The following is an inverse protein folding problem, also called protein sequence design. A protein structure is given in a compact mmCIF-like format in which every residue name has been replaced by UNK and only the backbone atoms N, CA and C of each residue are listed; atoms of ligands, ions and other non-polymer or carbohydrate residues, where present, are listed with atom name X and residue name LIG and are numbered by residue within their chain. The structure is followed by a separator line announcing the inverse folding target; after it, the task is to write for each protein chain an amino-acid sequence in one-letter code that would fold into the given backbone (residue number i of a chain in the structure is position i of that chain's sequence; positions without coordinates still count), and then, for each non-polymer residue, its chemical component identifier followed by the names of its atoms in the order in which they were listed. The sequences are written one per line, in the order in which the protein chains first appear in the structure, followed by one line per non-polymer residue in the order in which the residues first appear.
data_IF_435655954146
#
_entry.id   IF_435655954146
#
_cell.length_a   1.000
_cell.length_b   1.000
_cell.length_c   1.000
_cell.angle_alpha   90.00
_cell.angle_beta   90.00
_cell.angle_gamma   90.00
#
_symmetry.space_group_name_H-M   'P 1'
#
loop_
_entity.id
_entity.type
_entity.pdbx_description
1 polymer ?
#
# COMPACT_ATOMS: atom_id res chain seq x y z
N UNK A 1 13.71 -0.05 14.13
CA UNK A 1 14.66 -0.97 13.25
C UNK A 1 13.40 -1.47 11.92
N UNK A 2 14.09 -2.05 10.81
CA UNK A 2 12.72 -2.61 9.78
C UNK A 2 13.86 -3.21 9.24
N UNK A 3 13.43 -4.29 8.05
CA UNK A 3 14.18 -4.96 6.98
C UNK A 3 12.73 -4.69 6.18
N UNK A 4 13.44 -4.36 4.74
CA UNK A 4 12.58 -3.77 4.12
C UNK A 4 12.86 -4.78 3.01
N UNK A 5 12.42 -5.94 2.85
CA UNK A 5 12.44 -6.85 1.56
C UNK A 5 11.84 -6.30 -0.37
N UNK A 6 12.85 -6.16 -1.00
CA UNK A 6 12.33 -5.79 -2.27
C UNK A 6 11.13 -7.14 -2.91
N UNK A 7 9.92 -7.65 -2.69
CA UNK A 7 9.23 -8.49 -2.59
C UNK A 7 8.29 -8.29 -2.40
N UNK A 8 7.09 -8.84 -3.36
CA UNK A 8 5.69 -8.14 -2.46
C UNK A 8 4.74 -9.33 -3.19
N UNK A 9 3.67 -9.02 -2.89
CA UNK A 9 2.40 -9.77 -3.83
C UNK A 9 2.40 -9.36 -5.52
N UNK A 10 2.99 -8.49 -5.95
CA UNK A 10 3.52 -8.34 -7.32
C UNK A 10 3.95 -9.75 -7.99
N UNK A 11 5.13 -10.38 -7.56
CA UNK A 11 5.95 -11.09 -7.41
C UNK A 11 5.91 -12.77 -7.42
N UNK A 12 4.29 -12.77 -7.39
CA UNK A 12 3.77 -14.11 -6.94
C UNK A 12 3.35 -14.92 -8.56
N UNK A 13 3.67 -14.28 -9.61
CA UNK A 13 3.21 -14.34 -10.53
C UNK A 13 3.23 -16.22 -10.85
N UNK A 14 5.00 -17.06 -10.46
CA UNK A 14 5.14 -18.15 -10.61
C UNK A 14 4.97 -19.13 -9.14
N UNK A 15 3.75 -18.37 -8.34
CA UNK A 15 3.37 -18.94 -6.87
C UNK A 15 1.95 -19.14 -6.92
N UNK A 16 1.27 -19.48 -5.87
CA UNK A 16 0.21 -19.41 -5.54
C UNK A 16 -0.18 -17.57 -5.10
N UNK A 17 -0.98 -17.43 -5.72
CA UNK A 17 -1.79 -16.05 -5.01
C UNK A 17 -1.85 -16.16 -3.73
N UNK A 18 -1.15 -14.89 -2.87
CA UNK A 18 -0.87 -14.39 -1.72
C UNK A 18 0.30 -14.85 -0.64
N UNK A 19 0.86 -16.16 -1.19
CA UNK A 19 2.46 -16.20 -0.64
C UNK A 19 3.22 -15.40 -0.12
N UNK A 20 3.30 -14.32 -0.33
CA UNK A 20 4.05 -13.20 0.23
C UNK A 20 3.34 -12.60 1.66
N UNK A 21 2.06 -13.03 1.78
CA UNK A 21 1.69 -12.35 2.96
C UNK A 21 1.56 -13.62 3.73
N UNK A 22 1.54 -14.55 3.30
CA UNK A 22 1.66 -15.65 3.95
C UNK A 22 2.94 -16.15 4.99
N UNK A 23 3.88 -16.08 3.68
CA UNK A 23 5.05 -16.08 4.07
C UNK A 23 5.73 -14.72 5.12
N UNK A 24 4.63 -14.21 5.40
CA UNK A 24 5.02 -13.07 6.68
C UNK A 24 4.23 -13.00 8.03
N UNK A 25 3.21 -13.80 7.68
CA UNK A 25 2.90 -14.74 9.50
C UNK A 25 3.85 -15.65 9.22
N UNK A 26 4.40 -16.66 8.23
CA UNK A 26 5.17 -17.36 8.42
C UNK A 26 6.27 -16.93 8.85
N UNK A 27 7.04 -15.77 9.26
CA UNK A 27 8.25 -15.72 9.30
C UNK A 27 8.17 -15.48 11.27
N UNK A 28 7.49 -15.53 11.63
CA UNK A 28 6.87 -15.05 13.20
C UNK A 28 7.06 -16.78 14.06
N UNK A 29 7.41 -17.99 12.82
CA UNK A 29 6.66 -19.04 13.64
C UNK A 29 7.27 -20.02 13.85
N UNK A 30 8.57 -19.17 13.45
CA UNK A 30 10.21 -20.06 14.34
C UNK A 30 11.65 -19.96 13.29
N UNK A 31 12.38 -19.75 14.04
CA UNK A 31 14.20 -19.78 13.59
C UNK A 31 14.82 -21.37 13.61
N UNK A 32 15.93 -21.04 12.84
CA UNK A 32 16.56 -22.08 13.39
C UNK A 32 17.13 -21.74 14.66
N UNK A 33 17.16 -20.84 15.46
CA UNK A 33 16.92 -20.52 16.60
C UNK A 33 16.67 -19.94 18.11
N UNK A 34 14.88 -19.31 17.52
CA UNK A 34 14.33 -19.17 18.12
C UNK A 34 12.82 -20.36 18.23
N UNK A 35 12.18 -20.61 19.05
CA UNK A 35 10.50 -20.99 18.55
C UNK A 35 9.98 -20.01 18.44
N UNK A 36 8.57 -20.17 17.98
CA UNK A 36 7.32 -18.94 18.30
C UNK A 36 7.46 -18.19 19.85
N UNK A 37 7.47 -18.84 20.67
CA UNK A 37 6.83 -18.76 21.90
C UNK A 37 8.38 -18.05 22.49
N UNK A 38 9.31 -18.14 22.14
CA UNK A 38 11.10 -17.71 22.07
C UNK A 38 11.07 -16.57 21.81
N UNK A 39 10.71 -15.62 20.22
CA UNK A 39 10.48 -14.94 19.36
C UNK A 39 9.82 -13.54 20.37
N UNK A 40 8.56 -14.22 20.84
CA UNK A 40 7.39 -13.41 21.46
C UNK A 40 7.86 -12.86 23.08
N UNK A 41 8.99 -13.80 23.51
CA UNK A 41 9.02 -13.86 24.92
C UNK A 41 10.19 -12.74 24.93
N UNK A 42 11.16 -12.90 24.22
CA UNK A 42 12.24 -12.06 23.58
C UNK A 42 12.27 -10.76 23.31
N UNK A 43 10.84 -10.38 22.00
CA UNK A 43 10.95 -8.74 22.18
C UNK A 43 9.67 -8.26 23.56
N UNK A 44 8.97 -9.14 24.34
CA UNK A 44 8.70 -8.88 25.49
C UNK A 44 9.19 -8.37 26.65
N UNK A 45 10.45 -9.21 26.93
CA UNK A 45 11.25 -8.77 27.79
C UNK A 45 12.39 -7.34 27.55
N UNK A 46 12.68 -7.24 26.85
CA UNK A 46 12.83 -6.12 26.09
C UNK A 46 12.35 -4.77 26.18
N UNK A 47 10.49 -5.02 26.47
CA UNK A 47 9.77 -4.21 26.56
C UNK A 47 9.84 -3.43 24.43
N UNK A 48 10.24 -4.21 23.96
CA UNK A 48 9.64 -4.15 22.61
C UNK A 48 8.18 -4.14 21.57
N UNK A 49 8.42 -3.87 20.08
CA UNK A 49 7.17 -3.81 19.53
C UNK A 49 8.07 -4.62 18.29
N UNK A 50 7.14 -5.90 17.65
CA UNK A 50 7.82 -6.39 16.56
C UNK A 50 5.95 -6.62 15.34
N UNK A 51 6.52 -6.77 13.91
CA UNK A 51 5.59 -6.60 13.39
C UNK A 51 5.73 -6.63 11.92
N UNK A 52 4.99 -6.82 10.62
CA UNK A 52 5.47 -6.95 9.46
C UNK A 52 4.00 -6.37 8.65
N UNK A 53 4.58 -5.87 7.31
CA UNK A 53 3.27 -5.60 6.23
C UNK A 53 3.97 -5.90 4.97
N UNK A 54 2.96 -6.84 4.33
CA UNK A 54 3.40 -6.93 3.00
C UNK A 54 2.21 -5.85 2.08
N UNK A 55 2.91 -5.18 1.26
CA UNK A 55 2.57 -4.33 -0.28
C UNK A 55 2.49 -5.17 -1.88
N UNK A 56 2.17 -5.07 -2.61
CA UNK A 56 2.65 -5.29 -4.00
C UNK A 56 3.81 -5.27 -4.18
N UNK A 57 4.93 -4.02 -3.57
CA UNK A 57 5.91 -3.98 -4.51
C UNK A 57 7.22 -4.31 -3.19
N UNK A 58 7.16 -4.20 -1.94
CA UNK A 58 8.02 -4.79 -1.13
C UNK A 58 6.68 -5.28 0.39
N UNK A 59 8.07 -6.26 1.25
CA UNK A 59 7.49 -6.38 2.25
C UNK A 59 8.15 -5.76 3.31
N UNK A 60 7.80 -5.56 5.23
CA UNK A 60 8.87 -4.55 5.68
C UNK A 60 8.60 -6.10 6.79
N UNK A 61 9.28 -5.91 7.49
CA UNK A 61 9.25 -6.46 8.79
C UNK A 61 10.09 -5.43 9.52
N UNK A 62 9.85 -5.34 10.86
CA UNK A 62 10.46 -4.43 12.01
C UNK A 62 10.30 -5.12 13.67
N UNK A 63 11.66 -4.21 14.30
CA UNK A 63 11.59 -4.17 15.89
C UNK A 63 11.73 -3.32 16.00
N UNK A 64 10.83 -2.42 16.88
CA UNK A 64 11.02 -1.29 17.81
C UNK A 64 11.63 -1.97 19.13
N UNK A 65 12.65 -0.82 19.62
CA UNK A 65 13.09 -1.13 20.49
C UNK A 65 13.52 0.08 21.29
N UNK A 66 13.99 -0.35 23.39
CA UNK A 66 14.45 1.03 23.77
C UNK A 66 16.01 0.96 22.96
N UNK A 67 16.39 2.10 23.22
CA UNK A 67 17.95 2.41 22.18
C UNK A 67 19.24 1.29 22.75
N UNK A 68 18.86 1.34 24.32
CA UNK A 68 19.70 0.32 25.19
C UNK A 68 19.97 -1.12 24.47
N UNK A 69 19.06 -1.50 23.25
CA UNK A 69 18.27 -2.76 23.34
C UNK A 69 18.39 -3.15 22.02
N UNK A 70 19.42 -2.28 21.17
CA UNK A 70 19.17 -2.39 19.86
C UNK A 70 19.99 -3.46 19.01
N UNK A 71 20.94 -4.22 19.89
CA UNK A 71 21.52 -5.11 19.27
C UNK A 71 20.53 -6.76 19.20
N UNK A 72 19.96 -6.61 20.65
CA UNK A 72 19.16 -7.75 20.95
C UNK A 72 17.95 -7.58 19.24
N UNK A 73 17.05 -6.42 19.66
CA UNK A 73 16.46 -6.18 18.24
C UNK A 73 17.15 -6.03 16.80
N UNK A 74 18.02 -5.84 16.18
CA UNK A 74 18.71 -6.67 15.05
C UNK A 74 19.19 -7.76 15.10
N UNK A 75 19.54 -8.49 16.02
CA UNK A 75 19.40 -10.25 16.23
C UNK A 75 18.44 -10.90 15.68
N UNK A 76 17.05 -10.64 16.71
CA UNK A 76 15.49 -10.93 16.86
C UNK A 76 15.23 -10.31 14.95
N UNK A 77 15.33 -9.29 14.34
CA UNK A 77 14.81 -8.92 13.03
C UNK A 77 15.47 -9.57 11.92
N UNK A 78 16.86 -10.01 11.69
CA UNK A 78 17.81 -10.83 11.22
C UNK A 78 17.50 -12.02 11.11
N UNK A 79 17.42 -12.85 12.21
CA UNK A 79 16.67 -13.89 12.15
C UNK A 79 15.58 -14.42 11.90
N UNK A 80 14.89 -13.89 12.24
CA UNK A 80 13.30 -13.80 11.67
C UNK A 80 13.58 -13.27 10.01
N UNK A 81 14.36 -12.72 9.15
CA UNK A 81 14.44 -12.26 8.37
C UNK A 81 14.63 -12.87 7.60
N UNK A 82 16.40 -14.01 7.87
CA UNK A 82 16.87 -14.73 7.32
C UNK A 82 16.87 -16.15 7.39
N UNK A 83 16.64 -16.56 8.87
CA UNK A 83 16.71 -17.86 9.40
C UNK A 83 14.97 -18.57 9.65
N UNK A 84 14.30 -18.18 9.14
CA UNK A 84 12.69 -18.98 9.33
C UNK A 84 12.61 -20.50 8.97
N UNK A 85 12.21 -21.59 9.19
CA UNK A 85 11.98 -23.02 9.27
C UNK A 85 10.68 -23.37 8.70
N UNK A 86 10.10 -22.50 9.21
CA UNK A 86 8.72 -23.07 8.46
C UNK A 86 7.76 -23.74 8.44
N UNK A 87 7.73 -24.29 10.00
CA UNK A 87 7.24 -25.68 10.50
C UNK A 87 5.78 -26.05 10.12
N UNK A 88 5.62 -27.09 9.58
CA UNK A 88 4.50 -27.67 9.00
C UNK A 88 3.26 -27.53 9.75
N UNK A 89 3.39 -27.81 10.91
CA UNK A 89 2.53 -27.45 11.86
C UNK A 89 1.73 -26.19 12.14
N UNK A 90 2.57 -25.32 11.79
CA UNK A 90 2.23 -23.70 12.07
C UNK A 90 1.97 -23.27 10.56
N UNK A 91 2.17 -23.65 9.50
CA UNK A 91 1.51 -24.35 8.16
C UNK A 91 0.33 -24.26 8.05
N UNK A 92 -0.22 -25.16 8.86
CA UNK A 92 -1.73 -25.73 8.76
C UNK A 92 -2.69 -25.09 9.96
N UNK A 93 -2.04 -24.15 10.86
CA UNK A 93 -2.59 -23.61 11.96
C UNK A 93 -2.66 -22.44 11.10
N UNK A 94 -1.97 -21.75 10.50
CA UNK A 94 -1.71 -20.49 9.75
C UNK A 94 -2.73 -20.06 8.47
N UNK A 95 -2.60 -21.30 8.25
CA UNK A 95 -3.65 -21.48 6.62
C UNK A 95 -5.01 -21.38 7.26
N UNK A 96 -5.29 -21.64 8.60
CA UNK A 96 -6.94 -21.62 8.93
C UNK A 96 -7.13 -19.73 9.73
N UNK A 97 -5.99 -19.18 9.93
CA UNK A 97 -5.94 -17.61 10.12
C UNK A 97 -6.10 -16.79 9.22
N UNK A 98 -5.08 -17.02 8.12
CA UNK A 98 -5.35 -16.16 6.60
C UNK A 98 -6.54 -16.30 5.96
N UNK A 99 -7.53 -17.83 5.78
CA UNK A 99 -9.01 -17.70 5.02
C UNK A 99 -9.72 -17.20 6.34
N UNK A 100 -9.49 -16.89 7.90
CA UNK A 100 -10.58 -15.89 8.17
C UNK A 100 -10.17 -14.44 7.87
N UNK A 101 -9.03 -14.20 7.68
CA UNK A 101 -8.77 -12.97 7.37
C UNK A 101 -9.35 -12.63 6.01
N UNK A 102 -9.35 -13.36 5.11
CA UNK A 102 -9.90 -13.25 3.83
C UNK A 102 -10.99 -13.18 3.54
N UNK A 103 -12.11 -13.75 4.72
CA UNK A 103 -13.50 -13.89 4.82
C UNK A 103 -13.90 -12.57 5.73
N UNK A 104 -13.19 -12.02 6.58
CA UNK A 104 -13.04 -10.62 7.57
C UNK A 104 -13.10 -10.02 6.34
N UNK A 105 -12.27 -9.60 5.51
CA UNK A 105 -11.90 -8.64 4.71
C UNK A 105 -13.38 -9.12 3.31
N UNK A 106 -14.08 -10.02 3.13
CA UNK A 106 -15.10 -9.83 1.94
C UNK A 106 -16.37 -9.65 2.87
N UNK A 107 -16.44 -9.67 4.23
CA UNK A 107 -17.48 -9.20 4.84
C UNK A 107 -18.01 -7.87 4.95
N UNK A 108 -16.49 -7.28 5.12
CA UNK A 108 -16.47 -5.54 5.45
C UNK A 108 -17.14 -5.13 3.69
N UNK A 109 -18.38 -4.25 3.50
CA UNK A 109 -17.95 -4.07 2.59
C UNK A 109 -17.29 -3.17 1.50
N UNK A 110 -16.74 -1.83 2.32
CA UNK A 110 -16.04 -1.56 2.17
C UNK A 110 -14.53 -2.06 1.21
N UNK A 111 -13.73 -3.09 2.04
CA UNK A 111 -12.58 -3.52 1.70
C UNK A 111 -12.99 -4.57 0.42
N UNK A 112 -14.08 -5.08 0.44
CA UNK A 112 -14.68 -5.79 -0.84
C UNK A 112 -14.93 -4.74 -2.16
N UNK A 113 -15.36 -4.00 -1.94
CA UNK A 113 -15.78 -2.78 -2.98
C UNK A 113 -14.61 -2.38 -3.66
N UNK A 114 -13.38 -1.86 -2.32
CA UNK A 114 -12.54 -2.11 -3.05
C UNK A 114 -11.63 -2.91 -4.05
N UNK A 115 -11.26 -3.92 -3.22
CA UNK A 115 -10.87 -4.87 -3.71
C UNK A 115 -11.13 -5.18 -4.93
N UNK A 116 -12.53 -4.95 -5.71
CA UNK A 116 -13.11 -5.31 -6.57
C UNK A 116 -12.43 -4.27 -7.53
N UNK A 117 -12.90 -2.62 -7.06
CA UNK A 117 -12.39 -1.87 -8.04
C UNK A 117 -10.72 -2.06 -8.72
N UNK A 118 -9.90 -2.42 -7.22
CA UNK A 118 -8.30 -3.02 -7.85
C UNK A 118 -8.32 -3.84 -8.79
N UNK A 119 -9.23 -4.94 -8.47
CA UNK A 119 -8.98 -6.49 -9.70
C UNK A 119 -9.90 -6.00 -11.06
N UNK A 120 -10.78 -5.11 -11.23
CA UNK A 120 -10.62 -4.35 -12.79
C UNK A 120 -10.15 -3.30 -13.11
N UNK A 121 -9.38 -2.33 -12.43
CA UNK A 121 -8.14 -1.48 -12.56
C UNK A 121 -6.69 -2.11 -13.27
N UNK A 122 -6.60 -3.57 -12.15
CA UNK A 122 -5.13 -4.16 -12.35
C UNK A 122 -5.49 -5.25 -13.63
N UNK A 123 -6.96 -5.37 -14.03
CA UNK A 123 -6.98 -5.34 -15.77
C UNK A 123 -6.25 -7.40 -15.76
N UNK A 124 -5.72 -7.17 -16.98
CA UNK A 124 -5.02 -8.85 -17.23
C UNK A 124 -4.18 -9.27 -15.81
N UNK A 125 -4.16 -8.61 -14.90
CA UNK A 125 -3.46 -8.55 -13.63
C UNK A 125 -4.49 -8.79 -12.10
N UNK A 126 -5.40 -9.40 -12.67
CA UNK A 126 -6.57 -9.04 -11.18
C UNK A 126 -6.50 -10.12 -10.09
N UNK A 127 -5.45 -11.03 -10.07
CA UNK A 127 -4.87 -11.59 -8.77
C UNK A 127 -4.07 -10.28 -7.77
N UNK A 128 -3.31 -9.66 -8.33
CA UNK A 128 -2.89 -8.77 -7.85
C UNK A 128 -3.56 -7.47 -6.99
N UNK A 129 -4.65 -7.52 -6.62
CA UNK A 129 -5.81 -6.78 -6.18
C UNK A 129 -5.75 -6.65 -5.12
N UNK A 130 -5.11 -8.13 -4.37
CA UNK A 130 -4.93 -8.66 -2.93
C UNK A 130 -3.69 -9.12 -2.86
N UNK A 131 -3.52 -8.74 -1.87
CA UNK A 131 -1.74 -9.37 -1.10
C UNK A 131 -2.43 -10.44 -0.46
N UNK A 132 -3.62 -10.45 -0.20
CA UNK A 132 -4.10 -11.99 0.60
C UNK A 132 -4.30 -13.16 0.12
N UNK A 133 -3.99 -13.12 -1.56
CA UNK A 133 -4.86 -13.89 -2.11
C UNK A 133 -6.26 -14.28 -2.07
N UNK A 134 -6.85 -15.90 -2.73
CA UNK A 134 -7.98 -16.53 -2.69
C UNK A 134 -7.53 -17.74 -1.57
N UNK A 135 -8.87 -17.74 -1.04
CA UNK A 135 -9.51 -19.33 -0.03
C UNK A 135 -8.62 -20.48 -0.81
N UNK A 136 -8.42 -20.80 -1.95
CA UNK A 136 -8.03 -21.65 -2.45
C UNK A 136 -6.66 -21.31 -3.15
N UNK A 137 -6.28 -20.33 -3.62
CA UNK A 137 -4.77 -20.39 -3.38
C UNK A 137 -3.63 -20.28 -2.32
N UNK A 138 -4.44 -19.70 -0.98
CA UNK A 138 -3.53 -19.67 0.03
C UNK A 138 -3.70 -21.75 1.00
N UNK A 139 -4.67 -22.29 0.43
CA UNK A 139 -5.37 -23.35 1.41
C UNK A 139 -4.23 -24.39 0.21
N UNK A 140 -3.36 -24.22 -1.01
CA UNK A 140 -2.94 -24.68 -2.00
C UNK A 140 -1.03 -24.46 -1.75
N UNK A 141 -0.72 -23.48 -0.71
CA UNK A 141 0.85 -22.71 -0.56
C UNK A 141 0.90 -24.91 0.11
N UNK A 142 2.38 -24.70 -0.42
CA UNK A 142 2.96 -25.88 0.55
C UNK A 142 4.30 -25.23 0.91
N UNK A 143 5.12 -26.30 1.92
CA UNK A 143 6.09 -25.66 2.69
C UNK A 143 7.25 -25.47 1.50
N UNK A 144 7.02 -26.39 0.33
CA UNK A 144 8.26 -26.07 -0.77
C UNK A 144 8.14 -24.65 -1.45
N UNK A 145 6.96 -24.47 -1.68
CA UNK A 145 6.62 -22.89 -2.18
C UNK A 145 6.91 -21.79 -1.19
N UNK A 146 6.85 -21.44 0.26
CA UNK A 146 7.80 -20.30 1.05
C UNK A 146 9.19 -20.79 1.02
N UNK A 147 9.92 -22.14 0.94
CA UNK A 147 11.22 -22.09 0.75
C UNK A 147 11.61 -21.57 -0.43
N UNK A 148 11.10 -21.81 -1.43
CA UNK A 148 10.98 -21.19 -2.63
C UNK A 148 11.07 -20.04 -3.46
N UNK A 149 9.77 -19.50 -2.72
CA UNK A 149 9.72 -17.47 -2.60
C UNK A 149 10.91 -17.07 -1.93
N UNK A 150 11.05 -17.83 -0.42
CA UNK A 150 12.26 -17.25 0.70
C UNK A 150 13.27 -17.00 -0.37
N UNK A 151 13.87 -18.13 -0.57
CA UNK A 151 15.45 -18.02 -1.26
C UNK A 151 15.34 -17.32 -2.58
N UNK A 152 14.63 -16.96 -3.29
CA UNK A 152 14.55 -15.99 -4.05
C UNK A 152 14.43 -14.59 -4.13
N UNK A 153 13.65 -14.37 -2.78
CA UNK A 153 13.44 -12.93 -2.91
C UNK A 153 14.20 -12.51 -1.36
N UNK A 154 14.12 -13.29 -0.13
CA UNK A 154 14.99 -13.00 1.13
C UNK A 154 16.39 -13.15 1.19
N UNK A 155 16.93 -12.60 0.33
CA UNK A 155 18.46 -12.99 -0.23
C UNK A 155 19.35 -11.22 0.79
N UNK A 156 20.61 -11.27 0.76
CA UNK A 156 20.90 -9.70 1.78
C UNK A 156 21.04 -9.32 0.61
N UNK A 157 21.15 -9.24 -0.69
CA UNK A 157 21.46 -8.37 -1.75
C UNK A 157 19.75 -7.97 -1.75
N UNK A 158 18.79 -8.23 -1.64
CA UNK A 158 17.66 -7.87 -1.96
C UNK A 158 16.69 -6.77 -0.73
N UNK A 159 17.83 -7.17 0.63
CA UNK A 159 17.10 -6.72 1.59
C UNK A 159 17.84 -5.37 2.10
N UNK A 160 17.25 -4.46 2.64
CA UNK A 160 17.38 -3.08 3.11
C UNK A 160 17.09 -2.92 4.30
N UNK A 161 17.93 -2.81 5.34
CA UNK A 161 17.91 -3.14 7.01
C UNK A 161 18.33 -1.00 7.03
N UNK A 162 17.38 -1.00 7.84
CA UNK A 162 17.22 0.66 8.05
C UNK A 162 16.71 0.86 9.83
N UNK A 163 17.62 1.69 10.02
CA UNK A 163 17.23 1.57 11.51
C UNK A 163 17.25 3.61 11.78
N UNK A 164 15.96 3.89 12.07
CA UNK A 164 16.00 5.29 12.77
C UNK A 164 15.87 5.25 14.45
N UNK A 165 16.67 6.48 14.72
CA UNK A 165 16.60 6.94 16.30
C UNK A 165 17.82 6.80 16.84
N UNK A 166 18.18 7.28 17.58
CA UNK A 166 19.52 7.28 18.78
C UNK A 166 20.68 5.84 18.58
N UNK A 167 21.04 5.97 17.17
CA UNK A 167 22.03 4.72 16.70
C UNK A 167 23.25 5.64 16.11
N UNK A 168 24.38 4.52 16.51
CA UNK A 168 25.83 5.41 15.62
C UNK A 168 25.75 4.37 14.80
N UNK A 169 26.11 5.34 13.23
CA UNK A 169 25.78 4.14 11.99
C UNK A 169 27.35 2.96 12.16
N UNK A 170 28.33 3.35 12.53
CA UNK A 170 29.18 2.43 12.50
C UNK A 170 29.87 1.51 13.38
N UNK A 171 29.51 1.70 14.88
CA UNK A 171 28.54 0.61 15.63
C UNK A 171 27.77 -0.13 15.12
N UNK A 172 26.61 -0.02 14.71
CA UNK A 172 25.82 -0.40 13.77
C UNK A 172 26.53 -1.67 13.05
N UNK A 173 27.15 -1.12 11.93
CA UNK A 173 27.47 -1.55 10.96
C UNK A 173 28.76 -2.99 11.24
N UNK A 174 29.51 -2.37 11.88
CA UNK A 174 30.32 -3.32 12.71
C UNK A 174 29.76 -4.49 13.77
N UNK A 175 28.76 -4.37 13.93
CA UNK A 175 27.99 -5.20 14.76
C UNK A 175 27.42 -5.93 13.87
N UNK A 176 26.71 -5.94 12.76
CA UNK A 176 26.60 -6.45 11.53
C UNK A 176 27.06 -7.68 10.97
N UNK A 177 28.36 -6.92 10.75
CA UNK A 177 29.47 -7.57 10.11
C UNK A 177 30.16 -8.58 11.25
N UNK A 178 29.62 -8.89 12.37
CA UNK A 178 30.05 -9.98 13.05
C UNK A 178 28.91 -10.85 13.51
N UNK A 179 27.75 -10.87 12.63
CA UNK A 179 26.83 -12.02 12.56
C UNK A 179 26.70 -12.56 11.18
N UNK A 180 26.18 -13.51 11.55
CA UNK A 180 26.19 -14.18 10.03
C UNK A 180 25.11 -14.16 9.00
N UNK A 181 25.36 -13.77 7.98
CA UNK A 181 24.00 -14.09 7.17
C UNK A 181 24.27 -14.61 6.19
N UNK A 182 22.90 -15.69 5.67
CA UNK A 182 22.94 -16.49 4.42
C UNK A 182 24.19 -16.13 3.59
N UNK A 183 24.33 -17.33 2.41
CA UNK A 183 25.57 -17.10 1.50
C UNK A 183 24.26 -16.26 0.26
N UNK A 184 24.45 -15.18 -0.79
CA UNK A 184 23.73 -15.07 -1.53
C UNK A 184 22.93 -15.87 -2.66
N UNK A 185 22.42 -16.27 -3.31
CA UNK A 185 21.92 -17.46 -4.05
C UNK A 185 22.28 -16.85 -5.58
N UNK A 186 22.57 -17.66 -6.76
CA UNK A 186 22.38 -16.81 -7.77
C UNK A 186 21.50 -16.58 -8.53
N UNK A 187 20.16 -17.13 -8.24
CA UNK A 187 18.83 -16.35 -8.22
C UNK A 187 18.87 -15.05 -8.32
N UNK A 188 18.13 -14.54 -9.57
CA UNK A 188 18.23 -12.73 -9.96
C UNK A 188 16.91 -12.54 -9.33
N UNK A 189 16.26 -12.26 -8.12
CA UNK A 189 14.59 -11.82 -8.00
C UNK A 189 13.86 -11.37 -9.50
N UNK A 190 12.82 -11.49 -10.01
CA UNK A 190 12.15 -11.12 -10.82
C UNK A 190 11.86 -9.65 -11.06
N UNK A 191 12.16 -9.08 -11.97
CA UNK A 191 11.93 -6.94 -12.10
C UNK A 191 10.42 -7.09 -11.78
N UNK A 192 9.93 -5.66 -10.86
CA UNK A 192 8.72 -5.47 -10.83
C UNK A 192 8.32 -5.17 -12.59
N UNK A 193 7.27 -5.73 -13.35
CA UNK A 193 6.80 -5.26 -14.35
C UNK A 193 5.67 -4.00 -14.28
N UNK A 194 5.51 -2.98 -15.09
CA UNK A 194 4.52 -2.21 -15.36
C UNK A 194 2.93 -2.88 -15.34
N UNK A 195 2.10 -1.85 -14.85
CA UNK A 195 1.16 -2.37 -15.42
C UNK A 195 0.58 -2.11 -16.58
N UNK A 196 -0.30 -3.08 -17.55
CA UNK A 196 -0.89 -2.58 -18.83
C UNK A 196 -2.20 -1.69 -18.90
N UNK A 197 -2.47 -0.69 -18.94
CA UNK A 197 -3.43 -0.51 -18.73
C UNK A 197 -4.74 -1.25 -20.12
N UNK A 198 -5.91 -1.05 -19.32
CA UNK A 198 -7.36 -1.98 -19.95
C UNK A 198 -7.75 -0.65 -20.19
N UNK A 199 -9.18 -0.69 -21.24
CA UNK A 199 -9.96 0.45 -21.50
C UNK A 199 -10.93 -0.10 -20.36
N UNK A 200 -11.32 1.49 -19.78
CA UNK A 200 -12.63 1.48 -18.64
C UNK A 200 -13.69 2.01 -18.70
N UNK A 201 -13.82 2.51 -19.95
CA UNK A 201 -14.74 3.29 -20.64
C UNK A 201 -16.17 3.78 -19.90
N UNK A 202 -16.08 4.11 -18.61
CA UNK A 202 -16.76 5.21 -17.65
C UNK A 202 -17.65 4.24 -17.03
N UNK A 203 -17.71 2.93 -17.29
CA UNK A 203 -18.48 2.23 -17.04
C UNK A 203 -18.66 1.98 -15.51
N UNK A 204 -20.36 1.14 -15.21
CA UNK A 204 -20.89 0.85 -13.96
C UNK A 204 -20.66 -0.62 -13.82
N UNK A 205 -20.34 -0.87 -12.61
CA UNK A 205 -20.42 -2.51 -12.33
C UNK A 205 -21.31 -2.50 -10.75
N UNK A 206 -22.34 -2.96 -11.24
CA UNK A 206 -23.49 -2.96 -9.99
C UNK A 206 -23.41 -4.23 -9.45
N UNK A 207 -22.83 -4.13 -7.67
CA UNK A 207 -22.90 -5.76 -6.91
C UNK A 207 -23.97 -5.99 -5.96
N UNK A 208 -24.56 -6.57 -6.09
CA UNK A 208 -25.95 -6.63 -4.79
C UNK A 208 -25.81 -7.20 -3.91
N UNK A 209 -25.86 -6.93 -2.94
CA UNK A 209 -25.56 -7.13 -1.64
C UNK A 209 -26.42 -6.46 -0.41
N UNK A 210 -26.83 -7.28 0.40
CA UNK A 210 -27.88 -6.84 1.44
C UNK A 210 -26.97 -5.68 2.44
N UNK A 211 -26.85 -4.71 2.23
CA UNK A 211 -26.16 -3.61 3.18
C UNK A 211 -27.15 -2.52 3.72
N UNK A 212 -27.23 -1.70 4.71
CA UNK A 212 -27.84 -0.81 4.98
C UNK A 212 -27.20 0.55 3.97
N UNK A 213 -26.26 0.64 4.24
CA UNK A 213 -25.57 2.32 3.39
C UNK A 213 -24.69 1.44 2.16
N UNK A 214 -25.24 2.33 0.52
CA UNK A 214 -24.80 1.59 -0.34
C UNK A 214 -23.55 2.45 -0.66
N UNK A 215 -23.14 2.03 -1.31
CA UNK A 215 -21.43 1.92 -2.00
C UNK A 215 -21.15 1.91 -3.38
N UNK A 216 -20.63 3.89 -3.48
CA UNK A 216 -20.27 4.11 -4.58
C UNK A 216 -17.92 4.11 -4.11
N UNK A 217 -17.61 3.11 -5.27
CA UNK A 217 -16.08 2.87 -4.97
C UNK A 217 -16.05 3.36 -6.66
N UNK A 218 -15.21 4.18 -6.91
CA UNK A 218 -15.26 4.37 -8.25
C UNK A 218 -13.10 4.57 -8.24
N UNK A 219 -12.52 4.73 -9.57
CA UNK A 219 -11.42 5.07 -9.85
C UNK A 219 -10.58 5.09 -11.25
N UNK A 220 -9.60 5.47 -11.56
CA UNK A 220 -8.91 5.99 -12.88
C UNK A 220 -6.98 5.59 -12.78
N UNK A 221 -6.57 5.07 -13.78
CA UNK A 221 -5.46 5.39 -14.08
C UNK A 221 -4.91 7.04 -13.60
N UNK A 222 -3.56 6.71 -12.80
CA UNK A 222 -3.03 8.09 -12.49
C UNK A 222 -1.56 7.48 -12.95
N UNK A 223 -0.79 8.84 -12.42
CA UNK A 223 0.22 8.79 -12.31
C UNK A 223 1.05 7.62 -11.44
N UNK A 224 1.71 6.66 -11.83
CA UNK A 224 3.15 6.19 -11.31
C UNK A 224 3.56 6.84 -10.32
N UNK A 225 5.07 6.27 -9.88
CA UNK A 225 5.98 6.74 -9.13
C UNK A 225 7.12 7.34 -9.36
N UNK A 226 7.36 7.20 -10.45
CA UNK A 226 8.22 7.88 -11.22
C UNK A 226 8.07 9.29 -12.09
N UNK A 227 6.62 9.22 -12.87
CA UNK A 227 6.48 9.94 -13.13
C UNK A 227 6.21 11.38 -12.48
N UNK A 228 6.60 12.58 -13.21
CA UNK A 228 6.45 13.75 -12.43
C UNK A 228 5.38 14.56 -12.38
N UNK A 229 3.82 13.89 -13.06
CA UNK A 229 2.79 14.35 -12.84
C UNK A 229 2.10 14.07 -11.89
N UNK A 230 2.88 13.47 -11.22
CA UNK A 230 2.43 13.01 -9.22
C UNK A 230 2.40 14.06 -8.46
N UNK A 231 2.99 15.17 -9.03
CA UNK A 231 3.20 16.61 -7.82
C UNK A 231 2.04 17.38 -8.25
N UNK A 232 1.59 17.44 -9.69
CA UNK A 232 0.34 17.99 -9.92
C UNK A 232 -0.93 16.99 -9.26
N UNK A 233 -0.63 16.03 -9.56
CA UNK A 233 -1.79 15.05 -9.10
C UNK A 233 -1.80 14.81 -7.67
N UNK A 234 -0.98 14.82 -6.53
CA UNK A 234 -1.05 15.51 -5.78
C UNK A 234 -2.12 16.73 -4.85
N UNK A 235 -1.49 17.96 -5.85
CA UNK A 235 -2.82 19.24 -5.75
C UNK A 235 -4.10 18.84 -6.18
N UNK A 236 -3.98 18.19 -7.39
CA UNK A 236 -5.53 18.04 -7.96
C UNK A 236 -5.99 17.32 -7.51
N UNK A 237 -5.78 16.10 -6.84
CA UNK A 237 -6.36 14.67 -5.67
C UNK A 237 -7.09 15.53 -4.51
N UNK A 238 -6.40 16.32 -4.13
CA UNK A 238 -6.38 17.35 -2.91
C UNK A 238 -7.67 18.13 -3.32
N UNK A 239 -7.42 19.24 -3.87
CA UNK A 239 -8.46 19.82 -4.27
C UNK A 239 -10.00 19.15 -4.72
N UNK A 240 -9.74 17.93 -5.64
CA UNK A 240 -10.94 16.94 -5.74
C UNK A 240 -11.60 16.64 -4.46
N UNK A 241 -10.77 15.79 -4.00
CA UNK A 241 -10.81 15.51 -2.59
C UNK A 241 -11.45 16.63 -1.51
N UNK A 242 -11.56 17.60 -1.18
CA UNK A 242 -11.75 18.82 -0.46
C UNK A 242 -13.32 19.24 -1.19
N UNK A 243 -13.51 19.45 -2.46
CA UNK A 243 -14.58 20.00 -3.24
C UNK A 243 -15.53 18.95 -3.32
N UNK A 244 -15.68 17.75 -3.27
CA UNK A 244 -16.35 16.16 -3.17
C UNK A 244 -16.74 16.46 -2.02
N UNK A 245 -16.00 16.52 -0.67
CA UNK A 245 -16.47 16.44 0.62
C UNK A 245 -16.98 17.61 0.88
N UNK A 246 -17.05 18.05 0.56
CA UNK A 246 -17.63 20.47 0.74
C UNK A 246 -18.87 19.37 -0.10
N UNK A 247 -19.44 19.24 -1.35
CA UNK A 247 -20.87 19.40 -1.65
C UNK A 247 -21.52 18.24 -1.50
N UNK A 248 -20.67 16.80 -1.33
CA UNK A 248 -21.41 16.06 -0.92
C UNK A 248 -22.15 16.30 1.03
N UNK A 249 -20.96 15.95 1.68
CA UNK A 249 -21.21 15.96 3.15
C UNK A 249 -21.46 17.39 3.35
N UNK A 250 -20.93 18.45 3.91
CA UNK A 250 -21.15 19.40 4.33
C UNK A 250 -22.59 20.30 3.65
N UNK A 251 -22.51 20.50 2.19
CA UNK A 251 -23.69 21.58 1.71
C UNK A 251 -25.06 20.50 1.39
N UNK A 252 -24.83 19.40 1.27
CA UNK A 252 -26.47 18.01 0.91
C UNK A 252 -26.48 17.37 1.90
N UNK A 253 -25.91 17.26 2.86
CA UNK A 253 -25.37 15.73 3.76
C UNK A 253 -25.51 14.74 3.09
N UNK A 254 -24.98 14.29 1.82
CA UNK A 254 -26.01 12.93 1.45
C UNK A 254 -25.02 11.86 1.48
N UNK A 255 -23.94 11.79 2.22
CA UNK A 255 -22.92 10.90 2.85
C UNK A 255 -22.59 10.88 4.00
N UNK A 256 -21.67 9.85 4.71
CA UNK A 256 -21.19 9.85 5.86
C UNK A 256 -19.82 10.26 5.65
N UNK A 257 -19.00 9.02 4.31
CA UNK A 257 -18.28 8.93 3.88
C UNK A 257 -17.94 9.17 3.19
N UNK A 258 -16.46 10.36 2.78
CA UNK A 258 -16.05 10.47 1.31
C UNK A 258 -14.52 10.32 1.26
N UNK A 259 -14.12 9.87 0.29
CA UNK A 259 -12.48 9.98 0.32
C UNK A 259 -12.04 9.90 -1.50
N UNK A 260 -10.89 10.43 -1.58
CA UNK A 260 -10.28 10.46 -2.64
C UNK A 260 -8.71 10.57 -2.71
N UNK A 261 -8.25 9.48 -2.92
CA UNK A 261 -6.49 9.37 -3.28
C UNK A 261 -6.10 8.84 -4.12
N UNK A 262 -4.58 9.58 -4.27
CA UNK A 262 -3.60 9.26 -5.35
C UNK A 262 -2.49 8.27 -5.12
N UNK A 263 -2.42 7.48 -5.38
CA UNK A 263 -1.95 5.87 -5.20
C UNK A 263 -0.72 6.22 -6.14
N UNK A 264 0.75 6.21 -5.63
CA UNK A 264 2.11 6.10 -6.92
C UNK A 264 2.34 5.17 -6.28
N UNK A 265 2.35 3.79 -6.91
CA UNK A 265 3.25 2.58 -7.11
C UNK A 265 4.40 2.64 -8.26
N UNK A 266 5.61 1.93 -8.04
CA UNK A 266 6.33 2.15 -9.62
C UNK A 266 5.79 1.08 -10.16
N UNK A 267 5.18 -0.16 -10.19
CA UNK A 267 4.52 -0.39 -11.35
C UNK A 267 3.19 -0.02 -11.68
N UNK A 268 2.44 0.75 -11.37
CA UNK A 268 1.07 1.44 -11.21
C UNK A 268 0.84 2.57 -10.79
N UNK A 269 -0.07 3.52 -11.58
CA UNK A 269 -0.26 4.74 -10.62
C UNK A 269 -1.96 4.88 -10.48
N UNK A 270 -2.88 4.81 -10.04
CA UNK A 270 -4.22 4.98 -9.58
C UNK A 270 -4.90 5.91 -8.99
N UNK A 271 -5.88 6.82 -9.55
CA UNK A 271 -6.75 7.45 -8.06
C UNK A 271 -8.27 6.70 -8.39
N UNK A 272 -8.15 6.84 -7.09
CA UNK A 272 -9.41 6.18 -6.28
C UNK A 272 -10.38 6.97 -5.48
N UNK A 273 -11.79 6.79 -5.44
CA UNK A 273 -12.43 7.48 -5.10
C UNK A 273 -13.40 6.73 -4.66
N UNK A 274 -13.89 6.81 -2.72
CA UNK A 274 -15.12 5.85 -1.75
C UNK A 274 -16.24 7.09 -1.53
N UNK A 275 -17.35 6.80 -1.52
CA UNK A 275 -18.41 7.54 -1.25
C UNK A 275 -19.45 6.29 -0.61
N UNK A 276 -19.97 6.48 0.75
CA UNK A 276 -20.98 5.97 1.57
C UNK A 276 -22.22 6.51 1.75
N UNK A 277 -23.23 6.05 1.64
CA UNK A 277 -23.85 7.11 0.91
C UNK A 277 -25.58 6.27 1.13
N UNK A 278 -26.84 6.69 1.07
CA UNK A 278 -27.97 6.02 1.08
C UNK A 278 -28.37 5.52 -0.46
N UNK A 279 -29.14 4.56 -0.59
CA UNK A 279 -29.39 4.34 -1.80
C UNK A 279 -29.63 4.87 -3.17
N UNK A 280 -31.24 5.60 -2.75
CA UNK A 280 -31.19 7.04 -3.40
C UNK A 280 -30.71 8.20 -4.00
N UNK A 281 -29.52 8.29 -3.59
CA UNK A 281 -28.50 9.27 -3.61
C UNK A 281 -26.80 8.83 -4.32
N UNK A 282 -26.85 7.90 -4.40
CA UNK A 282 -25.88 7.41 -5.33
C UNK A 282 -25.25 7.98 -6.63
N UNK A 283 -26.70 8.40 -7.27
CA UNK A 283 -26.13 9.01 -9.12
C UNK A 283 -26.39 10.26 -8.98
N UNK A 284 -26.45 10.88 -7.55
CA UNK A 284 -26.45 12.43 -7.18
C UNK A 284 -25.15 12.34 -7.00
N UNK A 285 -24.29 10.99 -5.90
CA UNK A 285 -23.37 11.91 -5.72
C UNK A 285 -22.23 11.23 -6.74
N UNK A 286 -22.85 10.60 -7.84
CA UNK A 286 -22.13 10.19 -8.78
C UNK A 286 -21.54 11.64 -10.08
N UNK A 287 -22.77 12.31 -9.99
CA UNK A 287 -23.14 13.20 -10.41
C UNK A 287 -22.03 14.36 -10.49
N UNK A 288 -21.87 14.59 -9.08
CA UNK A 288 -21.06 15.59 -8.03
C UNK A 288 -19.90 15.18 -8.62
N UNK A 289 -19.34 13.97 -8.50
CA UNK A 289 -17.80 13.86 -8.60
C UNK A 289 -17.44 13.79 -10.32
N UNK A 290 -18.42 13.67 -11.05
CA UNK A 290 -18.05 14.16 -12.83
C UNK A 290 -18.26 15.22 -12.77
N UNK A 291 -19.08 15.98 -12.08
CA UNK A 291 -19.06 17.46 -12.47
C UNK A 291 -17.45 18.25 -11.68
N UNK A 292 -17.14 17.74 -10.55
CA UNK A 292 -15.93 18.41 -10.09
C UNK A 292 -14.61 17.91 -10.79
N UNK A 293 -14.89 16.88 -11.42
CA UNK A 293 -13.88 15.89 -11.91
C UNK A 293 -13.45 17.40 -13.49
N UNK A 294 -14.40 17.27 -14.08
CA UNK A 294 -15.05 18.16 -14.98
C UNK A 294 -14.80 19.82 -14.95
N UNK A 295 -15.24 20.26 -13.76
CA UNK A 295 -14.74 21.59 -13.34
C UNK A 295 -13.10 22.10 -13.38
N UNK A 296 -12.43 20.87 -12.87
CA UNK A 296 -10.91 20.45 -12.33
C UNK A 296 -10.22 20.56 -13.74
N UNK A 297 -10.80 19.74 -15.16
CA UNK A 297 -10.47 20.10 -16.58
C UNK A 297 -10.18 21.68 -17.00
N UNK A 298 -11.31 22.61 -16.34
CA UNK A 298 -11.87 23.41 -17.42
C UNK A 298 -12.18 24.66 -16.95
N UNK A 299 -12.18 25.11 -16.00
CA UNK A 299 -12.06 25.99 -14.37
C UNK A 299 -10.47 26.14 -13.83
N UNK A 300 -10.04 27.13 -14.14
CA UNK A 300 -8.70 27.40 -13.40
C UNK A 300 -8.76 27.62 -12.30
N UNK A 301 -7.95 27.15 -11.18
CA UNK A 301 -8.08 26.92 -9.67
C UNK A 301 -7.53 28.68 -9.24
N UNK A 302 -8.61 29.06 -9.18
CA UNK A 302 -8.40 30.38 -7.83
C UNK A 302 -7.20 30.63 -7.03
N UNK A 303 -6.45 31.42 -6.95
CA UNK A 303 -4.71 31.26 -6.64
C UNK A 303 -4.72 31.15 -5.17
N UNK A 304 -6.16 31.81 -4.41
CA UNK A 304 -5.90 31.32 -2.83
C UNK A 304 -6.54 30.17 -2.78
N UNK A 305 -7.37 29.82 -3.25
CA UNK A 305 -7.45 28.03 -3.38
C UNK A 305 -6.68 26.82 -3.12
N UNK A 306 -5.21 27.55 -4.46
CA UNK A 306 -4.10 26.17 -4.68
C UNK A 306 -3.30 27.24 -3.73
N UNK A 307 -2.92 28.02 -3.22
CA UNK A 307 -2.60 28.48 -2.20
C UNK A 307 -2.12 27.70 -0.84
N UNK A 308 -3.92 27.70 -0.62
CA UNK A 308 -3.79 26.65 0.34
C UNK A 308 -4.13 25.65 0.56
N UNK A 309 -4.40 25.10 -0.89
CA UNK A 309 -4.02 23.10 -0.98
C UNK A 309 -2.61 23.34 -0.67
N UNK A 310 -1.65 23.53 -1.09
CA UNK A 310 0.04 23.65 -1.54
C UNK A 310 0.25 23.43 0.16
N UNK A 311 -0.05 24.70 0.56
CA UNK A 311 0.38 24.74 2.47
C UNK A 311 -0.16 23.35 3.06
N UNK A 312 -1.42 23.25 2.92
CA UNK A 312 -2.05 21.82 3.41
C UNK A 312 -1.15 20.26 3.34
N UNK A 313 -0.91 20.43 1.82
CA UNK A 313 -0.26 19.39 1.27
C UNK A 313 1.37 19.03 2.35
N UNK A 314 1.62 20.42 2.01
CA UNK A 314 3.62 20.31 2.47
C UNK A 314 3.67 20.70 3.94
N UNK A 315 2.48 21.44 5.04
CA UNK A 315 2.51 20.77 6.19
C UNK A 315 2.23 19.75 6.66
N UNK A 316 1.10 19.07 6.22
CA UNK A 316 0.80 17.31 6.41
C UNK A 316 1.73 16.76 6.30
N UNK A 317 2.90 16.84 5.10
CA UNK A 317 3.95 15.98 4.89
C UNK A 317 4.85 16.11 5.92
N UNK A 318 5.38 17.34 5.75
CA UNK A 318 6.10 17.78 6.84
C UNK A 318 6.17 17.37 8.58
N UNK A 319 4.92 16.93 8.84
CA UNK A 319 4.59 16.70 10.70
C UNK A 319 4.55 15.22 9.95
N UNK A 320 3.88 14.34 9.18
CA UNK A 320 4.19 13.07 8.37
C UNK A 320 5.91 12.36 9.16
N UNK A 321 6.76 13.33 8.35
CA UNK A 321 8.04 13.28 8.42
C UNK A 321 8.42 12.90 9.48
N UNK A 322 8.04 13.44 10.43
CA UNK A 322 8.76 13.70 12.14
C UNK A 322 8.66 12.50 12.81
N UNK A 323 8.00 11.61 12.29
CA UNK A 323 7.62 10.10 12.75
C UNK A 323 9.00 9.40 12.04
N UNK A 324 9.73 8.76 13.22
CA UNK A 324 10.34 7.32 12.89
C UNK A 324 10.39 6.37 11.81
N UNK A 325 8.61 6.09 11.88
CA UNK A 325 8.47 5.08 10.46
C UNK A 325 8.45 5.93 9.27
N UNK A 326 8.59 6.77 9.34
CA UNK A 326 8.12 7.51 8.03
C UNK A 326 9.67 8.15 7.25
N UNK A 327 10.56 8.51 8.14
CA UNK A 327 11.68 8.17 7.90
C UNK A 327 12.02 7.39 7.41
N UNK A 328 11.66 6.09 8.31
CA UNK A 328 12.35 4.77 7.70
C UNK A 328 12.11 4.44 6.77
N UNK A 329 10.89 4.54 5.82
CA UNK A 329 9.91 4.09 4.82
C UNK A 329 10.80 4.90 3.78
N UNK A 330 10.63 6.49 4.12
CA UNK A 330 11.44 7.02 3.31
C UNK A 330 13.17 6.75 2.64
N UNK A 331 13.88 6.37 3.67
CA UNK A 331 15.32 5.91 3.85
C UNK A 331 15.05 4.53 2.65
N UNK A 332 14.74 3.82 2.83
CA UNK A 332 14.01 2.64 2.70
C UNK A 332 13.88 2.50 0.65
N UNK A 333 13.05 3.47 0.68
CA UNK A 333 12.62 3.99 -0.63
C UNK A 333 13.59 3.96 -1.61
N UNK A 334 14.55 4.92 -0.99
CA UNK A 334 15.62 5.07 -1.84
C UNK A 334 16.66 3.78 -2.40
N UNK A 335 16.59 3.17 -0.90
CA UNK A 335 17.61 1.93 -1.43
C UNK A 335 16.85 0.78 -2.05
N UNK A 336 15.71 0.52 -1.90
CA UNK A 336 14.77 -0.26 -2.71
C UNK A 336 14.62 0.36 -4.18
N UNK A 337 14.59 1.57 -4.16
CA UNK A 337 14.05 2.06 -5.91
C UNK A 337 14.78 3.04 -6.61
N UNK A 338 15.88 3.42 -5.83
CA UNK A 338 16.77 4.75 -6.12
C UNK A 338 16.07 6.04 -6.32
N UNK A 339 14.87 6.49 -5.86
CA UNK A 339 14.12 7.47 -5.54
C UNK A 339 14.94 7.98 -4.58
N UNK A 340 15.65 9.49 -4.54
CA UNK A 340 15.92 10.27 -3.36
C UNK A 340 14.41 11.20 -3.19
N UNK A 341 13.64 10.96 -1.86
CA UNK A 341 12.33 11.70 -1.34
C UNK A 341 13.06 12.71 -0.42
N UNK A 342 13.78 13.86 -0.77
CA UNK A 342 14.05 14.71 0.24
C UNK A 342 12.70 15.23 0.17
N UNK A 343 12.19 15.47 2.20
CA UNK A 343 11.32 15.97 2.11
C UNK A 343 11.29 17.34 1.51
N UNK A 344 12.41 18.42 1.71
CA UNK A 344 12.49 19.56 1.26
C UNK A 344 12.56 19.57 -0.26
N UNK A 345 12.93 19.06 -0.88
CA UNK A 345 12.51 18.71 -2.40
C UNK A 345 11.15 18.47 -2.90
N UNK A 346 10.47 17.46 -2.01
CA UNK A 346 9.32 17.21 -2.34
C UNK A 346 8.39 18.49 -1.97
N UNK A 347 8.73 19.73 -1.20
CA UNK A 347 7.99 20.30 -0.45
C UNK A 347 8.29 21.34 -1.41
N UNK A 348 9.20 21.54 -2.20
CA UNK A 348 9.26 22.45 -3.72
C UNK A 348 8.95 22.08 -4.45
N UNK A 349 9.22 20.59 -4.91
CA UNK A 349 8.23 20.64 -6.37
C UNK A 349 6.42 20.80 -5.66
N UNK A 350 6.24 20.60 -5.01
CA UNK A 350 4.43 20.82 -4.59
C UNK A 350 4.46 22.73 -4.77
N UNK A 351 5.54 23.18 -4.54
CA UNK A 351 4.92 24.47 -4.16
C UNK A 351 5.36 25.43 -5.85
N UNK A 352 6.23 24.45 -6.58
CA UNK A 352 6.20 25.30 -8.16
C UNK A 352 5.17 24.55 -8.68
N UNK A 353 3.78 23.59 -8.65
CA UNK A 353 2.90 23.58 -9.15
C UNK A 353 1.80 24.91 -9.40
N UNK A 354 1.63 25.13 -10.56
CA UNK A 354 0.87 25.77 -11.47
C UNK A 354 -0.55 25.71 -11.32
N UNK A 355 -1.28 26.84 -11.48
CA UNK A 355 -2.82 26.50 -11.69
C UNK A 355 -3.16 25.82 -13.59
N UNK A 356 -2.60 26.04 -14.08
CA UNK A 356 -1.88 25.44 -15.24
C UNK A 356 -1.53 24.04 -15.36
N UNK A 357 -0.73 23.56 -14.30
CA UNK A 357 -0.14 22.27 -14.22
C UNK A 357 -1.11 21.30 -13.77
N UNK A 358 -2.19 21.59 -12.61
CA UNK A 358 -3.74 21.25 -12.20
C UNK A 358 -4.49 20.89 -13.67
N UNK A 359 -4.65 22.11 -14.75
CA UNK A 359 -5.59 21.84 -15.45
C UNK A 359 -5.03 21.09 -16.45
N UNK A 360 -3.95 20.97 -16.91
CA UNK A 360 -2.70 20.20 -17.56
C UNK A 360 -3.48 18.38 -16.65
N UNK A 361 -2.85 18.33 -15.88
CA UNK A 361 -2.91 16.82 -14.96
C UNK A 361 -4.60 16.54 -14.78
N UNK A 362 -5.35 17.47 -15.11
CA UNK A 362 -6.59 17.80 -15.15
C UNK A 362 -7.53 17.11 -16.38
N UNK A 363 -6.98 17.76 -17.66
CA UNK A 363 -7.29 16.81 -18.61
C UNK A 363 -6.35 15.31 -19.00
N UNK A 364 -5.53 15.47 -18.63
CA UNK A 364 -4.85 13.87 -19.07
C UNK A 364 -5.47 13.09 -18.40
N UNK A 365 -5.87 13.26 -16.90
CA UNK A 365 -5.96 11.77 -16.32
C UNK A 365 -7.98 11.59 -15.99
N UNK A 366 -8.22 13.45 -15.77
CA UNK A 366 -9.68 13.08 -15.28
C UNK A 366 -10.73 13.23 -16.30
N UNK A 367 -10.85 12.18 -17.17
CA UNK A 367 -11.34 11.65 -18.35
C UNK A 367 -12.35 10.45 -18.30
N UNK A 368 -13.60 10.57 -18.31
CA UNK A 368 -14.85 9.62 -18.06
C UNK A 368 -14.28 8.48 -18.57
N UNK A 369 -13.78 8.32 -19.89
CA UNK A 369 -13.10 7.15 -20.69
C UNK A 369 -12.25 6.20 -20.03
N UNK A 370 -11.44 7.49 -18.74
CA UNK A 370 -10.70 6.70 -18.06
C UNK A 370 -11.26 5.93 -16.48
N UNK A 371 -12.50 6.06 -16.42
CA UNK A 371 -12.64 5.48 -15.04
C UNK A 371 -13.72 4.43 -15.25
N UNK A 372 -13.89 4.11 -13.80
CA UNK A 372 -14.54 2.59 -13.54
C UNK A 372 -15.21 2.81 -12.17
N UNK A 373 -17.02 2.66 -12.20
CA UNK A 373 -17.67 2.96 -10.91
C UNK A 373 -17.96 0.85 -10.29
N UNK A 374 -17.41 0.89 -9.39
CA UNK A 374 -18.36 -0.29 -8.28
C UNK A 374 -18.98 0.21 -7.44
N UNK A 375 -20.60 -0.11 -7.56
CA UNK A 375 -21.59 0.08 -7.07
C UNK A 375 -22.00 -0.88 -6.52
N UNK A 376 -22.21 -1.12 -4.90
CA UNK A 376 -22.63 -1.83 -3.92
C UNK A 376 -23.86 -1.70 -3.15
N UNK A 377 -24.65 -1.69 -3.69
CA UNK A 377 -26.51 -1.90 -2.78
C UNK A 377 -27.38 -2.59 -2.96
N UNK A 378 -28.17 -2.45 -2.15
CA UNK A 378 -29.34 -3.62 -1.98
C UNK A 378 -30.10 -3.81 -3.42
N UNK A 379 -30.76 -4.82 -3.92
CA UNK A 379 -31.32 -4.57 -5.48
C UNK A 379 -32.58 -3.70 -5.03
N UNK A 380 -32.90 -2.50 -6.21
CA UNK A 380 -34.27 -1.78 -6.21
C UNK A 380 -35.15 -2.86 -5.53
N UNK A 381 -36.16 -2.42 -4.69
CA UNK A 381 -37.19 -3.22 -4.43
C UNK A 381 -38.27 -3.00 -5.77
#
# INVERSE_FOLDING_TARGET
MCCWVKAGSHHEKSYPYGIAHFLEHMKFKGTVSRTKERISNEVSEIGGRWGAATYPEWTRYYVHTPYDEWKQGVELLTDIVFRSTFPEREIALEKTVVVQEIRRAKDKPSDYGNRLLLRHLRGMHPERASNLGSESSVTSITREDLIRFNTEYYQPSNVVLVVTGHIDHSKLVNYLESLSFPNESDIQPSSLEKLLHCKLDGRIIHIERNIHQAQLHWGMYGPDRESLDRYAGYVAVRLLQSRIAKEIRTDRGLAYSVSVILNTMYSEGFISGYVGTDPGQIDESKKIILTELHRLRVEAVPADELSRTKKSIIGRFLIDEDHPEALNARLASEHIFGLTPDPLGFADRIRSVEARDVLLFAEAYFQESNMLFIQISKAPQ
#
